data_IF_327012583796
#
_entry.id   IF_327012583796
#
_cell.length_a   1.000
_cell.length_b   1.000
_cell.length_c   1.000
_cell.angle_alpha   90.00
_cell.angle_beta   90.00
_cell.angle_gamma   90.00
#
_symmetry.space_group_name_H-M   'P 1'
#
loop_
_entity.id
_entity.type
_entity.pdbx_description
1 polymer ?
#
# COMPACT_ATOMS: atom_id res chain seq x y z
N UNK A 1 -11.60 22.47 1.18
CA UNK A 1 -10.89 22.72 0.01
C UNK A 1 -11.69 21.29 -0.40
N UNK A 2 -12.38 21.50 -2.28
CA UNK A 2 -12.48 20.01 -2.67
C UNK A 2 -11.43 19.35 -3.72
N UNK A 3 -11.38 18.30 -3.35
CA UNK A 3 -10.06 17.41 -4.48
C UNK A 3 -10.29 17.92 -5.70
N UNK A 4 -8.83 17.61 -5.98
CA UNK A 4 -8.29 18.22 -7.31
C UNK A 4 -8.69 17.34 -8.74
N UNK A 5 -8.83 17.79 -9.72
CA UNK A 5 -9.23 16.95 -11.21
C UNK A 5 -7.71 16.28 -11.38
N UNK A 6 -7.59 15.31 -11.29
CA UNK A 6 -6.76 14.43 -11.75
C UNK A 6 -6.87 13.65 -13.01
N UNK A 7 -6.60 13.32 -14.10
CA UNK A 7 -6.10 12.57 -15.09
C UNK A 7 -4.93 12.11 -15.76
N UNK A 8 -4.70 10.90 -15.59
CA UNK A 8 -3.27 9.96 -15.15
C UNK A 8 -2.45 10.15 -16.75
N UNK A 9 -2.95 10.29 -17.67
CA UNK A 9 -2.49 10.49 -18.91
C UNK A 9 -1.95 12.09 -19.09
N UNK A 10 -2.48 13.19 -18.63
CA UNK A 10 -1.97 13.82 -18.47
C UNK A 10 -1.02 14.40 -17.15
N UNK A 11 -1.61 13.90 -15.95
CA UNK A 11 -0.83 14.45 -14.69
C UNK A 11 0.07 14.18 -14.62
N UNK A 12 0.71 12.49 -14.76
CA UNK A 12 1.75 11.66 -14.58
C UNK A 12 2.52 12.14 -15.04
N UNK A 13 3.89 12.75 -14.58
CA UNK A 13 5.03 13.47 -15.45
C UNK A 13 5.92 12.09 -15.88
N UNK A 14 7.36 11.95 -16.96
CA UNK A 14 7.77 11.44 -17.39
C UNK A 14 8.32 10.76 -16.68
N UNK A 15 8.45 9.58 -16.68
CA UNK A 15 9.00 8.73 -15.34
C UNK A 15 10.49 8.42 -15.74
N UNK A 16 11.05 8.43 -16.57
CA UNK A 16 11.79 8.60 -17.48
C UNK A 16 13.24 7.94 -16.32
N UNK A 17 14.11 6.73 -15.95
CA UNK A 17 14.85 6.78 -15.41
C UNK A 17 14.42 6.43 -13.50
N UNK A 18 12.96 6.20 -13.75
CA UNK A 18 12.87 6.29 -12.01
C UNK A 18 12.38 4.52 -12.02
N UNK A 19 11.93 3.99 -10.79
CA UNK A 19 11.98 2.85 -10.67
C UNK A 19 11.07 2.33 -9.25
N UNK A 20 9.92 1.86 -9.87
CA UNK A 20 8.79 1.74 -9.41
C UNK A 20 8.45 0.03 -8.24
N UNK A 21 7.93 -0.08 -6.93
CA UNK A 21 7.75 -1.28 -6.76
C UNK A 21 6.35 -0.79 -6.50
N UNK A 22 5.60 -1.99 -6.71
CA UNK A 22 3.64 -2.09 -6.36
C UNK A 22 3.23 -3.24 -5.73
N UNK A 23 3.10 -3.51 -4.39
CA UNK A 23 2.38 -4.98 -3.94
C UNK A 23 1.16 -5.05 -4.68
N UNK A 24 0.59 -6.18 -3.99
CA UNK A 24 -0.49 -6.81 -5.11
C UNK A 24 -1.08 -6.38 -6.19
N UNK A 25 0.23 -6.08 -7.27
CA UNK A 25 0.42 -5.28 -8.83
C UNK A 25 -0.33 -6.24 -9.68
N UNK A 26 -0.86 -7.67 -8.89
CA UNK A 26 -1.54 -8.41 -10.21
C UNK A 26 -2.92 -8.68 -10.51
N UNK A 27 -3.46 -7.19 -9.58
CA UNK A 27 -4.92 -7.56 -10.06
C UNK A 27 -5.38 -5.86 -9.28
N UNK A 28 -6.65 -5.46 -9.55
CA UNK A 28 -7.75 -4.00 -8.95
C UNK A 28 -6.44 -2.66 -9.16
N UNK A 29 -6.45 -2.15 -7.78
CA UNK A 29 -5.84 -1.13 -7.93
C UNK A 29 -4.56 -0.83 -8.21
N UNK A 30 -3.94 -2.09 -8.16
CA UNK A 30 -2.26 -2.09 -8.26
C UNK A 30 -2.01 -2.58 -9.46
N UNK A 31 -2.87 -3.28 -10.44
CA UNK A 31 -2.58 -3.39 -11.82
C UNK A 31 -2.99 -2.26 -12.28
N UNK A 32 -3.95 -1.54 -12.29
CA UNK A 32 -4.51 -0.30 -12.38
C UNK A 32 -3.21 0.91 -12.48
N UNK A 33 -2.64 0.88 -11.22
CA UNK A 33 -1.75 1.58 -11.09
C UNK A 33 -0.44 1.58 -12.28
N UNK A 34 -0.11 0.26 -11.80
CA UNK A 34 0.91 0.24 -12.88
C UNK A 34 0.66 0.26 -14.72
N UNK A 35 -0.59 -0.13 -14.90
CA UNK A 35 -0.78 0.14 -16.58
C UNK A 35 -0.71 1.91 -16.71
N UNK A 36 -1.41 2.88 -15.73
CA UNK A 36 -1.42 3.99 -15.72
C UNK A 36 0.63 4.36 -15.72
N UNK A 37 1.24 4.03 -14.75
CA UNK A 37 2.27 4.73 -14.85
C UNK A 37 3.54 3.77 -16.01
N UNK A 38 3.29 2.83 -16.71
CA UNK A 38 3.11 2.62 -17.24
C UNK A 38 3.75 2.90 -18.57
N UNK A 39 2.46 3.55 -18.90
CA UNK A 39 2.55 4.73 -20.29
C UNK A 39 3.58 6.01 -20.08
N UNK A 40 4.10 6.21 -18.83
CA UNK A 40 4.78 7.19 -18.76
C UNK A 40 6.67 6.82 -18.86
N UNK A 41 6.77 5.89 -19.64
CA UNK A 41 8.46 5.73 -19.37
C UNK A 41 9.06 5.02 -18.10
N UNK A 42 8.53 4.50 -17.47
CA UNK A 42 9.24 3.96 -16.22
C UNK A 42 10.72 3.30 -16.61
N UNK A 43 11.80 3.40 -15.70
CA UNK A 43 13.22 2.42 -15.94
C UNK A 43 13.00 0.90 -15.90
N UNK A 44 11.72 1.01 -14.55
CA UNK A 44 11.69 -0.48 -14.44
C UNK A 44 10.35 -0.47 -13.40
N UNK A 45 9.81 -1.24 -13.57
CA UNK A 45 8.06 -1.55 -12.60
C UNK A 45 8.06 -3.11 -11.67
N UNK A 46 8.57 -3.18 -11.04
CA UNK A 46 8.11 -4.45 -9.88
C UNK A 46 6.87 -4.86 -9.70
N UNK A 47 6.34 -5.63 -10.35
CA UNK A 47 5.14 -6.02 -10.28
C UNK A 47 5.37 -6.80 -8.86
N UNK A 48 5.00 -6.96 -7.70
CA UNK A 48 4.90 -7.68 -6.76
C UNK A 48 3.69 -8.45 -6.15
N UNK A 49 3.75 -9.51 -6.18
CA UNK A 49 2.52 -10.67 -5.66
C UNK A 49 3.20 -12.09 -5.52
N UNK A 50 2.10 -12.70 -4.99
CA UNK A 50 1.72 -13.93 -4.15
C UNK A 50 2.20 -15.21 -5.69
N UNK A 51 0.98 -15.06 -6.70
CA UNK A 51 1.05 -16.02 -7.61
C UNK A 51 1.93 -15.71 -8.40
N UNK A 52 2.64 -16.33 -9.07
CA UNK A 52 4.01 -16.56 -10.01
C UNK A 52 2.76 -16.10 -11.31
N UNK A 53 1.72 -17.33 -11.85
CA UNK A 53 0.94 -17.60 -12.86
C UNK A 53 -0.29 -16.08 -12.82
N UNK A 54 -0.92 -15.67 -12.08
CA UNK A 54 -1.46 -14.48 -11.66
C UNK A 54 -0.52 -12.90 -12.41
N UNK A 55 0.72 -13.16 -11.68
CA UNK A 55 1.42 -11.79 -11.66
C UNK A 55 1.87 -11.82 -13.52
N UNK A 56 2.38 -13.16 -14.04
CA UNK A 56 2.57 -13.81 -15.99
C UNK A 56 1.76 -13.24 -16.59
N UNK A 57 0.27 -13.25 -16.11
CA UNK A 57 -1.00 -13.05 -16.75
C UNK A 57 -1.32 -11.52 -16.58
N UNK A 58 -0.75 -10.78 -15.43
CA UNK A 58 -1.03 -9.75 -15.75
C UNK A 58 -0.17 -8.62 -16.49
N UNK A 59 1.19 -9.05 -16.03
CA UNK A 59 2.19 -8.45 -16.80
C UNK A 59 1.97 -8.77 -18.45
N UNK A 60 1.78 -9.42 -19.38
CA UNK A 60 1.47 -9.56 -20.27
C UNK A 60 0.29 -8.62 -20.91
N UNK A 61 -1.07 -9.33 -20.13
CA UNK A 61 -2.21 -7.62 -20.22
C UNK A 61 -1.68 -6.59 -19.86
N UNK A 62 -0.86 -6.17 -19.28
CA UNK A 62 -0.43 -4.79 -19.04
C UNK A 62 0.49 -4.62 -20.36
N UNK A 63 1.20 -5.34 -20.78
CA UNK A 63 2.54 -4.84 -22.49
C UNK A 63 1.18 -4.51 -23.38
N UNK A 64 0.24 -5.88 -23.81
CA UNK A 64 -0.69 -5.71 -24.36
C UNK A 64 -1.38 -4.00 -24.94
N UNK A 65 -1.67 -3.40 -24.12
CA UNK A 65 -2.38 -2.15 -23.03
C UNK A 65 -1.35 -0.71 -23.38
N UNK A 66 0.02 -0.98 -23.52
CA UNK A 66 0.64 0.02 -23.52
C UNK A 66 2.02 -0.42 -24.98
N UNK A 67 2.06 1.45 -24.76
CA UNK A 67 2.83 1.14 -26.67
C UNK A 67 4.21 0.98 -26.70
N UNK A 68 4.69 1.63 -25.47
CA UNK A 68 6.32 1.89 -25.18
C UNK A 68 6.80 0.05 -24.64
N UNK A 69 7.83 0.47 -24.42
CA UNK A 69 8.72 -1.42 -24.20
C UNK A 69 9.02 -1.58 -22.69
N UNK A 70 7.67 -0.75 -21.96
CA UNK A 70 8.50 -0.72 -20.80
C UNK A 70 8.52 -1.72 -19.66
N UNK A 71 9.75 -2.31 -19.01
CA UNK A 71 10.37 -2.85 -17.94
C UNK A 71 9.67 -3.44 -16.89
N UNK A 72 8.12 -4.16 -17.01
CA UNK A 72 7.81 -5.18 -15.68
C UNK A 72 7.99 -5.86 -15.59
N UNK A 73 8.72 -6.21 -14.15
CA UNK A 73 9.34 -7.85 -13.78
C UNK A 73 8.48 -8.27 -12.35
N UNK A 74 8.01 -9.54 -12.37
CA UNK A 74 7.29 -9.96 -11.33
C UNK A 74 8.41 -10.73 -10.25
N UNK A 75 8.04 -9.74 -8.69
CA UNK A 75 8.38 -9.71 -7.70
C UNK A 75 7.64 -10.82 -6.91
N UNK A 76 7.93 -12.38 -6.43
CA UNK A 76 7.77 -12.77 -5.89
C UNK A 76 7.81 -11.99 -4.35
N UNK A 77 6.08 -12.40 -3.35
CA UNK A 77 5.90 -11.60 -2.26
C UNK A 77 4.90 -12.32 -2.02
N UNK A 78 5.20 -12.54 -0.64
CA UNK A 78 3.80 -12.67 0.56
C UNK A 78 4.44 -12.25 1.75
N UNK A 79 3.35 -10.94 1.72
CA UNK A 79 3.66 -9.71 3.12
C UNK A 79 3.28 -11.11 4.20
N UNK A 80 2.68 -12.03 4.58
CA UNK A 80 2.44 -13.15 5.81
C UNK A 80 3.63 -13.80 6.02
N UNK A 81 4.70 -13.57 5.18
CA UNK A 81 6.01 -15.03 5.62
C UNK A 81 7.48 -13.72 5.55
N UNK A 82 7.89 -13.84 6.63
CA UNK A 82 9.41 -13.18 6.52
C UNK A 82 10.56 -13.46 5.53
N UNK A 83 10.31 -14.80 5.32
CA UNK A 83 10.93 -14.83 4.43
C UNK A 83 11.17 -14.90 2.79
N UNK A 84 9.56 -14.90 2.37
CA UNK A 84 9.45 -14.30 1.21
C UNK A 84 9.26 -12.99 0.82
N UNK A 85 9.30 -12.04 2.20
CA UNK A 85 9.94 -10.92 2.20
C UNK A 85 11.42 -10.48 1.95
N UNK A 86 12.05 -11.25 2.81
CA UNK A 86 13.55 -11.04 2.66
C UNK A 86 14.18 -10.96 1.66
N UNK A 87 13.45 -12.50 1.01
CA UNK A 87 13.92 -13.14 -0.30
C UNK A 87 13.49 -12.28 -1.54
N UNK A 88 12.51 -11.70 -1.31
CA UNK A 88 11.88 -10.22 -2.26
C UNK A 88 12.80 -9.32 -2.55
N UNK A 89 13.07 -8.65 -1.35
CA UNK A 89 14.06 -7.98 -0.98
C UNK A 89 15.52 -8.14 -1.63
N UNK A 90 16.06 -9.18 -1.75
CA UNK A 90 17.54 -9.51 -1.88
C UNK A 90 17.12 -9.55 -3.55
N UNK A 91 16.09 -9.84 -4.05
CA UNK A 91 15.92 -10.17 -5.82
C UNK A 91 15.39 -8.90 -5.78
N UNK A 92 15.05 -7.64 -5.39
CA UNK A 92 14.96 -6.61 -5.82
C UNK A 92 16.57 -5.63 -6.07
N UNK A 93 17.18 -6.22 -4.76
CA UNK A 93 18.24 -5.07 -4.71
C UNK A 93 19.68 -5.92 -5.82
N UNK A 94 19.02 -6.79 -6.09
CA UNK A 94 20.10 -7.79 -7.40
C UNK A 94 19.80 -6.79 -8.76
N UNK A 95 18.62 -6.40 -8.73
CA UNK A 95 18.25 -6.32 -10.12
C UNK A 95 18.10 -4.49 -9.95
N UNK A 96 17.98 -3.94 -9.06
CA UNK A 96 18.18 -2.08 -9.05
C UNK A 96 19.19 -1.76 -7.65
N UNK A 97 19.62 -0.78 -7.85
CA UNK A 97 20.14 0.31 -7.05
C UNK A 97 19.31 1.20 -6.58
N UNK A 98 18.31 1.54 -7.04
CA UNK A 98 17.25 2.84 -7.01
C UNK A 98 15.95 2.34 -6.78
N UNK A 99 15.26 2.67 -6.01
CA UNK A 99 13.88 3.08 -5.67
C UNK A 99 12.85 4.43 -5.60
N UNK A 100 12.09 4.89 -6.47
CA UNK A 100 11.57 6.04 -6.50
C UNK A 100 10.21 5.91 -6.06
N UNK A 101 9.42 4.98 -6.09
CA UNK A 101 7.82 4.77 -5.55
C UNK A 101 8.06 3.32 -5.20
N UNK A 102 7.86 3.60 -3.93
CA UNK A 102 6.75 2.17 -3.53
C UNK A 102 5.27 2.37 -2.44
N UNK A 103 4.87 1.77 -4.01
CA UNK A 103 3.29 1.54 -3.51
C UNK A 103 2.90 0.21 -2.53
N UNK A 104 2.45 0.67 -1.68
CA UNK A 104 2.12 -0.37 -0.66
C UNK A 104 0.56 -1.00 -0.41
N UNK A 105 0.41 -0.95 -1.74
CA UNK A 105 -1.18 -1.09 -2.13
C UNK A 105 -1.75 -2.37 -1.67
N UNK A 106 -0.90 -3.73 -1.71
CA UNK A 106 -1.77 -4.98 -1.16
C UNK A 106 -2.32 -4.99 0.11
N UNK A 107 -2.93 -5.78 0.11
CA UNK A 107 -4.07 -6.30 1.40
C UNK A 107 -5.25 -7.22 1.34
N UNK A 108 -5.68 -7.63 2.32
CA UNK A 108 -6.78 -8.82 2.68
C UNK A 108 -7.13 -7.90 3.71
N UNK A 109 -8.75 -8.39 3.52
CA UNK A 109 -10.18 -7.72 3.89
C UNK A 109 -10.99 -8.82 4.25
N UNK A 110 -11.95 -8.80 5.27
CA UNK A 110 -13.03 -9.79 5.96
C UNK A 110 -12.65 -11.21 5.87
N UNK A 111 -11.37 -11.51 6.50
CA UNK A 111 -10.88 -13.02 6.71
C UNK A 111 -11.25 -13.19 8.18
N UNK A 112 -11.69 -14.89 7.46
CA UNK A 112 -11.91 -15.89 8.81
C UNK A 112 -10.78 -15.31 9.75
N UNK A 113 -10.76 -15.43 10.88
CA UNK A 113 -9.60 -15.52 12.01
C UNK A 113 -8.28 -16.18 11.43
N UNK A 114 -7.06 -15.67 11.60
CA UNK A 114 -6.11 -16.07 11.13
C UNK A 114 -5.05 -15.53 11.77
N UNK A 115 -3.47 -16.26 11.25
CA UNK A 115 -2.28 -15.49 11.71
C UNK A 115 -1.80 -15.19 10.45
N UNK A 116 -0.21 -14.81 10.69
CA UNK A 116 0.87 -14.71 9.74
C UNK A 116 1.72 -15.44 10.62
N UNK A 117 3.04 -16.09 9.74
CA UNK A 117 3.96 -16.59 10.14
C UNK A 117 4.64 -16.00 11.70
N UNK A 118 4.21 -14.46 11.69
CA UNK A 118 4.77 -13.81 12.40
C UNK A 118 3.60 -13.90 13.99
N UNK A 119 2.86 -14.53 13.78
CA UNK A 119 1.73 -15.08 14.84
C UNK A 119 1.15 -13.56 15.03
N UNK A 120 0.83 -12.46 13.92
CA UNK A 120 0.11 -11.13 14.15
C UNK A 120 -1.42 -11.63 13.43
N UNK A 121 -2.39 -11.13 13.43
CA UNK A 121 -3.60 -11.34 13.36
C UNK A 121 -3.79 -10.93 11.36
N UNK A 122 -4.49 -11.98 10.72
CA UNK A 122 -3.81 -12.11 9.69
C UNK A 122 -4.27 -10.88 8.81
N UNK A 123 -5.06 -9.96 8.82
CA UNK A 123 -5.29 -8.33 8.18
C UNK A 123 -4.60 -7.75 8.95
N UNK A 124 -3.73 -7.20 10.17
CA UNK A 124 -2.95 -6.61 10.85
C UNK A 124 -1.72 -7.17 10.27
N UNK A 125 -1.36 -8.53 10.26
CA UNK A 125 0.00 -8.96 9.44
C UNK A 125 0.73 -8.90 8.70
N UNK A 126 -0.63 -8.75 7.43
CA UNK A 126 -0.03 -8.39 6.13
C UNK A 126 -0.91 -7.17 5.76
N UNK A 127 -1.57 -6.40 5.61
CA UNK A 127 -1.93 -5.32 5.75
C UNK A 127 -0.86 -3.93 6.23
N UNK A 128 0.04 -4.43 7.36
CA UNK A 128 1.09 -3.75 7.91
C UNK A 128 2.17 -3.64 8.47
N UNK A 129 2.11 -5.08 9.12
CA UNK A 129 3.39 -5.85 9.62
C UNK A 129 4.15 -6.24 8.95
N UNK A 130 3.74 -6.52 7.19
CA UNK A 130 4.14 -7.18 5.74
C UNK A 130 5.20 -6.25 5.24
N UNK A 131 4.34 -4.89 5.35
CA UNK A 131 4.43 -3.91 4.47
C UNK A 131 5.59 -3.17 5.43
N UNK A 132 5.35 -3.06 6.87
CA UNK A 132 6.38 -2.23 7.39
C UNK A 132 7.52 -3.42 7.00
N UNK A 133 7.64 -4.39 7.23
CA UNK A 133 9.08 -5.22 7.18
C UNK A 133 10.00 -5.10 5.83
N UNK A 134 9.05 -4.77 4.62
CA UNK A 134 9.22 -4.63 3.42
C UNK A 134 9.75 -3.59 2.95
N UNK A 135 9.19 -2.45 3.85
CA UNK A 135 10.05 -0.71 3.51
C UNK A 135 10.87 -0.60 4.77
N UNK A 136 11.40 -1.53 6.13
CA UNK A 136 12.39 -1.03 6.70
C UNK A 136 13.62 -1.66 6.03
N UNK A 137 13.50 -2.83 5.15
CA UNK A 137 14.12 -3.46 4.20
C UNK A 137 14.69 -2.86 3.13
N UNK A 138 13.79 -2.19 2.51
CA UNK A 138 14.18 -1.24 1.52
C UNK A 138 14.69 0.09 1.90
N UNK A 139 14.48 0.63 3.08
CA UNK A 139 14.67 1.87 3.50
C UNK A 139 16.18 2.52 3.14
N UNK A 140 17.30 1.69 3.10
CA UNK A 140 18.77 1.60 2.75
C UNK A 140 18.46 2.45 1.86
N UNK A 141 18.02 1.65 0.40
CA UNK A 141 17.95 1.94 -0.94
C UNK A 141 16.59 3.31 -1.53
N UNK A 142 16.15 3.46 -0.57
CA UNK A 142 15.20 4.61 -0.70
C UNK A 142 15.86 5.92 0.16
N UNK A 143 16.59 5.54 1.25
CA UNK A 143 17.44 6.88 1.59
C UNK A 143 18.54 7.19 0.21
N UNK A 144 19.26 6.16 -0.31
CA UNK A 144 20.22 6.52 -1.10
C UNK A 144 19.54 6.96 -1.82
N UNK A 145 18.47 6.52 -2.54
CA UNK A 145 17.81 7.21 -3.99
C UNK A 145 17.36 8.96 -3.70
N UNK A 146 16.89 9.08 -2.36
CA UNK A 146 16.71 10.35 -2.11
C UNK A 146 17.42 11.40 -1.63
N UNK A 147 18.89 10.43 -2.04
CA UNK A 147 19.61 11.45 -1.82
C UNK A 147 20.93 11.93 -3.49
N UNK A 148 20.26 11.49 -4.22
CA UNK A 148 20.85 11.41 -5.69
C UNK A 148 19.75 13.36 -6.00
N UNK A 149 20.85 13.68 -6.86
CA UNK A 149 20.24 15.13 -7.49
C UNK A 149 18.75 14.91 -8.05
N UNK A 150 17.72 16.14 -7.49
CA UNK A 150 16.66 15.84 -8.46
C UNK A 150 15.74 14.93 -7.80
N UNK A 151 15.93 14.17 -6.66
CA UNK A 151 14.84 13.08 -6.35
C UNK A 151 13.66 13.42 -5.79
N UNK A 152 12.87 12.57 -6.06
CA UNK A 152 11.49 12.63 -5.34
C UNK A 152 10.88 11.38 -5.09
N UNK A 153 11.62 10.80 -3.48
CA UNK A 153 11.66 9.34 -3.14
C UNK A 153 9.97 9.25 -2.56
N UNK A 154 8.63 8.62 -2.76
CA UNK A 154 7.40 8.94 -2.63
C UNK A 154 7.62 6.83 -1.84
N UNK A 155 6.69 6.72 -0.46
CA UNK A 155 5.86 5.87 -0.19
C UNK A 155 4.74 6.42 -0.21
N UNK A 156 4.19 5.33 -1.05
CA UNK A 156 2.07 5.76 -0.73
C UNK A 156 1.51 4.32 0.17
N UNK A 157 1.17 4.68 1.40
CA UNK A 157 0.27 3.47 2.27
C UNK A 157 -1.06 3.38 1.67
N UNK A 158 -1.49 2.44 1.54
CA UNK A 158 -2.78 2.41 0.86
C UNK A 158 -3.83 1.82 2.12
N UNK A 159 -4.59 2.64 2.94
CA UNK A 159 -5.29 3.25 3.94
C UNK A 159 -6.96 2.73 3.42
N UNK A 160 -7.88 2.99 4.11
CA UNK A 160 -9.63 2.35 3.99
C UNK A 160 -9.78 3.98 4.96
N UNK A 161 -11.33 4.19 4.48
CA UNK A 161 -12.29 4.66 5.51
C UNK A 161 -12.45 3.78 6.43
N UNK A 162 -12.32 2.47 6.41
CA UNK A 162 -12.69 1.30 7.16
C UNK A 162 -11.77 1.50 8.63
N UNK A 163 -10.47 2.66 8.31
CA UNK A 163 -9.63 3.00 9.89
C UNK A 163 -10.73 3.35 10.81
N UNK A 164 -11.83 3.90 9.98
CA UNK A 164 -13.18 4.61 11.78
C UNK A 164 -13.23 3.76 12.12
N UNK A 165 -13.21 2.20 11.75
CA UNK A 165 -13.69 0.81 12.69
C UNK A 165 -12.48 0.30 13.58
N UNK A 166 -11.66 0.96 13.47
CA UNK A 166 -10.43 0.49 14.63
C UNK A 166 -10.76 0.84 15.87
N UNK A 167 -10.33 -0.23 16.48
CA UNK A 167 -10.65 -0.87 17.52
C UNK A 167 -9.89 0.07 18.79
N UNK A 168 -9.68 0.26 20.10
CA UNK A 168 -9.32 1.12 20.85
C UNK A 168 -7.15 0.42 20.59
N UNK A 169 -6.87 1.61 20.34
CA UNK A 169 -5.19 1.31 20.16
C UNK A 169 -4.69 0.06 20.82
N UNK A 170 -4.87 0.10 22.25
CA UNK A 170 -3.95 -1.14 23.21
C UNK A 170 -4.53 -2.13 22.38
N UNK A 171 -6.12 -2.59 21.78
CA UNK A 171 -6.44 -3.66 21.74
C UNK A 171 -5.45 -4.05 20.04
N UNK A 172 -5.13 -2.89 19.43
CA UNK A 172 -3.74 -3.55 18.10
C UNK A 172 -2.69 -3.95 18.56
N UNK A 173 -2.30 -3.41 19.49
CA UNK A 173 -0.94 -4.11 20.14
C UNK A 173 -0.95 -5.33 20.88
N UNK A 174 -2.04 -5.93 21.19
CA UNK A 174 -2.63 -6.97 21.80
C UNK A 174 -3.12 -7.89 20.94
N UNK A 175 -2.34 -9.03 20.23
CA UNK A 175 -2.54 -9.92 19.51
C UNK A 175 -4.07 -10.63 19.58
N UNK A 176 -4.14 -11.53 21.02
CA UNK A 176 -4.62 -12.22 21.51
C UNK A 176 -6.14 -10.98 21.89
N UNK A 177 -6.50 -10.14 21.92
CA UNK A 177 -7.13 -8.95 21.88
C UNK A 177 -7.58 -9.33 20.55
N UNK A 178 -6.90 -8.57 19.44
CA UNK A 178 -7.22 -7.89 18.47
C UNK A 178 -7.74 -9.51 17.80
N UNK A 179 -7.48 -10.87 17.89
CA UNK A 179 -7.74 -12.03 16.67
C UNK A 179 -9.82 -12.28 17.52
N UNK A 180 -10.10 -11.72 18.89
CA UNK A 180 -11.44 -12.09 19.15
C UNK A 180 -12.19 -11.14 18.65
N UNK A 181 -12.08 -9.91 18.08
CA UNK A 181 -12.83 -9.18 17.57
C UNK A 181 -13.29 -9.53 16.10
N UNK A 182 -14.57 -8.50 16.07
CA UNK A 182 -15.01 -8.64 14.41
C UNK A 182 -13.90 -8.19 13.28
N UNK A 183 -14.16 -9.41 12.33
CA UNK A 183 -13.17 -9.21 10.96
C UNK A 183 -12.97 -7.49 10.26
N UNK A 184 -14.37 -6.57 10.67
CA UNK A 184 -14.62 -5.46 9.97
C UNK A 184 -13.56 -4.54 11.16
N UNK A 185 -13.54 -4.59 12.35
CA UNK A 185 -12.84 -4.15 13.15
C UNK A 185 -11.48 -4.17 12.91
N UNK A 186 -10.85 -5.43 13.07
CA UNK A 186 -9.39 -6.00 12.59
C UNK A 186 -9.16 -5.60 11.22
N UNK A 187 -9.88 -5.24 10.23
CA UNK A 187 -9.49 -4.61 9.10
C UNK A 187 -9.22 -2.60 9.16
N UNK A 188 -10.22 -2.77 9.96
CA UNK A 188 -10.08 -0.97 10.61
C UNK A 188 -9.16 -1.02 11.16
N UNK A 189 -8.50 -1.74 12.13
CA UNK A 189 -6.96 -1.69 13.30
C UNK A 189 -5.60 -1.70 11.94
N UNK A 190 -5.99 -2.99 10.82
CA UNK A 190 -4.86 -3.02 10.02
C UNK A 190 -4.47 -1.42 8.92
N UNK A 191 -5.88 -0.70 9.04
CA UNK A 191 -5.82 0.82 7.64
C UNK A 191 -5.68 1.70 8.96
N UNK A 192 -6.04 1.68 10.04
CA UNK A 192 -5.22 2.75 11.07
C UNK A 192 -3.75 3.25 11.37
N UNK A 193 -3.32 1.58 11.74
CA UNK A 193 -1.67 1.39 11.64
C UNK A 193 -1.19 1.93 10.24
N UNK A 194 -2.02 1.27 8.94
CA UNK A 194 -1.20 1.95 7.99
C UNK A 194 -1.16 3.70 7.98
N UNK A 195 -2.25 4.63 8.19
CA UNK A 195 -2.02 5.96 8.39
C UNK A 195 -0.63 6.51 9.72
N UNK A 196 -1.04 5.66 11.11
CA UNK A 196 0.13 5.77 11.62
C UNK A 196 1.61 5.62 11.43
N UNK A 197 1.89 4.26 10.63
CA UNK A 197 3.10 4.14 9.48
C UNK A 197 3.70 5.41 8.79
N UNK A 198 2.78 5.39 7.93
CA UNK A 198 3.19 6.78 6.98
C UNK A 198 3.57 7.97 7.64
N UNK A 199 2.92 8.38 8.42
CA UNK A 199 3.04 9.34 9.28
C UNK A 199 4.95 9.59 10.08
N UNK A 200 4.46 8.01 10.55
CA UNK A 200 6.14 7.98 11.66
C UNK A 200 6.84 7.75 10.44
N UNK A 201 6.72 7.13 9.46
CA UNK A 201 7.83 7.13 8.23
C UNK A 201 8.43 8.46 7.65
N UNK A 202 7.68 9.54 7.77
CA UNK A 202 7.56 10.83 7.51
C UNK A 202 8.74 11.50 8.39
N UNK A 203 7.93 11.26 9.65
CA UNK A 203 8.97 11.61 10.27
C UNK A 203 10.28 11.34 10.72
N UNK A 204 10.14 10.00 11.15
CA UNK A 204 11.65 9.48 11.06
C UNK A 204 13.02 9.68 9.92
N UNK A 205 12.12 9.53 8.62
CA UNK A 205 12.88 10.02 7.38
C UNK A 205 12.15 11.22 6.59
N UNK A 206 12.58 12.71 7.21
CA UNK A 206 11.89 13.48 6.40
C UNK A 206 12.31 13.61 4.55
N UNK A 207 13.30 13.01 4.48
CA UNK A 207 14.21 13.09 3.35
C UNK A 207 12.65 12.29 1.81
N UNK A 208 12.18 10.86 2.56
CA UNK A 208 11.48 10.45 1.93
C UNK A 208 9.62 11.05 2.11
N UNK A 209 9.35 11.87 1.10
CA UNK A 209 7.61 11.84 1.04
C UNK A 209 7.26 10.21 1.40
N UNK A 210 6.80 10.31 2.91
CA UNK A 210 5.48 9.39 2.91
C UNK A 210 3.85 9.97 3.24
N UNK A 211 3.12 9.19 2.39
CA UNK A 211 1.59 9.88 2.68
C UNK A 211 1.01 8.32 2.87
N UNK A 212 0.23 8.56 3.06
CA UNK A 212 -1.51 7.57 3.35
C UNK A 212 -2.68 7.66 2.56
N UNK A 213 -3.29 7.08 1.93
CA UNK A 213 -4.66 7.11 0.86
C UNK A 213 -5.59 6.62 1.42
N UNK A 214 -6.76 6.94 0.83
CA UNK A 214 -7.81 6.17 0.81
C UNK A 214 -8.37 6.06 -0.76
N UNK A 215 -8.59 5.10 -1.18
CA UNK A 215 -8.88 4.94 -2.91
C UNK A 215 -10.54 5.67 -3.03
N UNK A 216 -11.15 5.55 -2.20
CA UNK A 216 -12.53 5.80 -2.49
C UNK A 216 -13.33 4.09 -2.14
N UNK A 217 -14.88 4.30 -2.47
CA UNK A 217 -15.65 3.12 -2.59
C UNK A 217 -15.46 1.94 -3.51
N UNK A 218 -14.49 1.18 -4.04
CA UNK A 218 -14.04 0.55 -5.07
C UNK A 218 -14.59 -0.74 -5.28
N UNK A 219 -15.37 -1.39 -6.02
CA UNK A 219 -15.67 -2.77 -6.18
C UNK A 219 -14.69 -3.15 -6.89
N UNK A 220 -13.51 -3.74 -5.67
CA UNK A 220 -12.84 -4.56 -6.35
C UNK A 220 -13.09 -6.35 -5.45
N UNK A 221 -12.30 -7.80 -6.21
CA UNK A 221 -12.34 -8.53 -5.42
C UNK A 221 -11.94 -8.57 -4.27
N UNK A 222 -11.66 -7.59 -3.76
CA UNK A 222 -11.11 -7.66 -2.25
C UNK A 222 -12.35 -7.98 -1.47
N UNK A 223 -14.15 -7.78 -1.25
CA UNK A 223 -15.18 -8.04 -1.46
C UNK A 223 -15.68 -9.44 -1.52
N UNK A 224 -15.00 -10.08 -2.97
CA UNK A 224 -15.38 -11.52 -3.15
C UNK A 224 -15.83 -12.70 -2.02
N UNK A 225 -14.58 -12.77 -0.64
CA UNK A 225 -14.19 -13.80 -0.01
C UNK A 225 -15.71 -13.68 0.92
N UNK A 226 -16.18 -12.70 1.18
CA UNK A 226 -17.38 -11.94 1.84
C UNK A 226 -18.68 -12.66 1.28
N UNK A 227 -18.99 -12.60 -0.08
CA UNK A 227 -19.99 -12.65 -0.80
C UNK A 227 -20.38 -13.82 -0.42
N UNK A 228 -19.73 -15.06 -0.55
CA UNK A 228 -20.36 -16.51 -0.73
C UNK A 228 -20.54 -17.43 0.72
N UNK A 229 -20.60 -16.75 1.43
CA UNK A 229 -21.08 -17.30 3.07
C UNK A 229 -22.29 -16.33 3.45
N UNK A 230 -22.89 -15.04 3.08
CA UNK A 230 -23.86 -14.39 3.40
C UNK A 230 -25.32 -13.41 1.90
N UNK A 231 -26.26 -13.89 2.31
CA UNK A 231 -27.24 -13.35 1.36
C UNK A 231 -27.20 -11.83 1.24
N UNK A 232 -26.60 -11.02 2.58
CA UNK A 232 -27.19 -9.49 2.82
C UNK A 232 -25.91 -9.19 2.42
N UNK A 233 -24.47 -9.91 2.45
CA UNK A 233 -23.41 -9.14 1.88
C UNK A 233 -23.78 -9.52 -0.03
N UNK A 234 -23.96 -10.09 -0.52
CA UNK A 234 -24.22 -10.47 -2.21
C UNK A 234 -25.64 -9.22 -2.33
N UNK A 235 -26.61 -9.28 -1.61
CA UNK A 235 -27.48 -7.48 -1.68
C UNK A 235 -27.02 -6.24 -1.58
N UNK A 236 -26.21 -6.34 -0.83
CA UNK A 236 -25.10 -4.86 -0.49
C UNK A 236 -24.02 -4.32 -1.42
N UNK A 237 -23.35 -6.20 -2.05
CA UNK A 237 -22.73 -5.63 -3.12
C UNK A 237 -23.03 -5.14 -4.34
N UNK A 238 -24.76 -5.69 -4.68
CA UNK A 238 -25.34 -5.20 -5.56
C UNK A 238 -25.68 -3.83 -5.59
N UNK A 239 -26.41 -3.40 -4.49
CA UNK A 239 -26.32 -2.08 -3.96
C UNK A 239 -24.92 -0.96 -4.45
N UNK A 240 -23.92 -1.46 -3.59
CA UNK A 240 -22.88 -1.12 -3.73
C UNK A 240 -22.13 -0.85 -5.23
N UNK A 241 -22.58 -1.55 -6.23
CA UNK A 241 -22.51 -2.16 -7.95
C UNK A 241 -23.21 -0.49 -8.52
N UNK A 242 -23.65 0.21 -8.05
CA UNK A 242 -24.81 1.64 -8.33
C UNK A 242 -23.88 2.48 -7.94
N UNK A 243 -23.19 2.38 -7.03
CA UNK A 243 -22.27 3.59 -6.05
C UNK A 243 -21.35 3.37 -6.28
N UNK A 244 -20.68 2.59 -6.52
CA UNK A 244 -19.06 2.44 -6.34
C UNK A 244 -18.39 3.02 -7.53
N UNK A 245 -16.94 3.51 -7.53
CA UNK A 245 -16.23 4.04 -8.43
C UNK A 245 -15.40 2.95 -9.11
N UNK A 246 -14.98 2.72 -10.44
CA UNK A 246 -14.58 2.12 -11.19
C UNK A 246 -13.36 1.98 -10.83
N UNK A 247 -12.88 0.85 -11.27
CA UNK A 247 -11.18 0.28 -10.34
C UNK A 247 -10.14 1.23 -11.17
N UNK A 248 -10.37 1.41 -12.03
CA UNK A 248 -9.31 2.54 -12.95
C UNK A 248 -9.43 4.21 -12.04
N UNK A 249 -10.41 4.63 -11.87
CA UNK A 249 -10.95 6.06 -11.16
C UNK A 249 -10.40 5.82 -9.64
N UNK A 250 -10.39 4.88 -8.82
CA UNK A 250 -10.34 4.23 -7.63
C UNK A 250 -8.80 4.14 -7.31
N UNK A 251 -7.69 3.79 -8.64
CA UNK A 251 -6.64 4.29 -8.55
C UNK A 251 -5.94 5.74 -8.79
N UNK A 252 -6.56 6.46 -8.56
CA UNK A 252 -6.64 7.99 -8.93
C UNK A 252 -5.56 9.04 -7.65
N UNK A 253 -6.72 8.41 -6.63
CA UNK A 253 -5.88 9.17 -5.75
C UNK A 253 -4.28 8.43 -5.09
N UNK A 254 -4.06 6.86 -5.50
CA UNK A 254 -2.57 6.33 -4.84
C UNK A 254 -2.00 6.86 -6.24
N UNK A 255 -2.34 6.95 -7.13
CA UNK A 255 -1.54 7.72 -8.33
C UNK A 255 -1.07 9.44 -8.36
N UNK A 256 -1.81 10.00 -7.87
CA UNK A 256 -1.72 11.42 -7.49
C UNK A 256 -0.79 11.48 -6.79
N UNK A 257 -0.87 10.75 -5.45
CA UNK A 257 0.71 10.45 -4.20
C UNK A 257 1.26 9.99 -4.80
N UNK A 258 1.91 9.17 -5.69
CA UNK A 258 2.80 8.49 -6.23
C UNK A 258 3.77 9.61 -7.18
N UNK A 259 2.92 10.15 -8.02
CA UNK A 259 3.18 11.38 -9.10
C UNK A 259 2.88 12.66 -9.58
N UNK A 260 1.21 12.54 -9.68
CA UNK A 260 0.80 14.12 -9.92
C UNK A 260 0.99 14.93 -9.20
N UNK A 261 0.54 14.64 -7.85
CA UNK A 261 1.06 15.76 -7.18
C UNK A 261 2.61 16.20 -7.06
N UNK A 262 2.79 17.76 -7.22
CA UNK A 262 4.65 18.36 -6.72
C UNK A 262 5.00 18.11 -5.74
N UNK A 263 5.85 18.07 -5.12
CA UNK A 263 6.55 17.56 -4.03
C UNK A 263 6.24 18.37 -2.79
N UNK A 264 6.19 19.74 -3.26
CA UNK A 264 6.02 20.81 -2.19
C UNK A 264 3.79 20.93 -2.10
N UNK A 265 3.19 20.38 -2.71
CA UNK A 265 1.84 19.96 -2.85
C UNK A 265 1.37 19.22 -2.20
N UNK A 266 2.30 17.85 -1.12
CA UNK A 266 2.26 16.67 0.03
C UNK A 266 2.87 17.52 1.13
N UNK A 267 1.60 17.27 2.27
CA UNK A 267 2.14 17.35 3.25
C UNK A 267 2.27 15.96 3.91
N UNK A 268 3.62 16.19 3.72
CA UNK A 268 4.48 14.73 4.59
C UNK A 268 3.73 14.34 5.97
N UNK A 269 3.66 12.41 5.59
CA UNK A 269 2.90 11.97 6.79
C UNK A 269 1.26 12.48 6.79
N UNK A 270 0.98 12.83 5.89
CA UNK A 270 -0.54 13.37 5.55
C UNK A 270 -1.23 11.88 5.40
N UNK A 271 -2.78 12.35 5.27
CA UNK A 271 -4.07 11.23 5.35
C UNK A 271 -4.16 11.75 4.07
N UNK A 272 -4.99 11.41 2.69
CA UNK A 272 -5.75 11.94 1.74
C UNK A 272 -6.40 11.25 1.30
N UNK A 273 -7.33 11.73 0.75
CA UNK A 273 -9.01 10.83 0.60
C UNK A 273 -8.80 11.54 -1.26
N UNK A 274 -10.08 10.55 -1.92
CA UNK A 274 -9.93 10.89 -3.19
C UNK A 274 -10.56 12.25 -3.94
N UNK A 275 -9.79 13.08 -4.63
CA UNK A 275 -8.86 12.82 -4.79
C UNK A 275 -7.82 14.03 -4.70
N UNK A 276 -6.91 13.71 -4.15
CA UNK A 276 -5.81 14.74 -3.23
C UNK A 276 -6.19 15.37 -2.20
N UNK A 277 -7.60 15.51 -1.94
CA UNK A 277 -8.46 15.93 -0.56
C UNK A 277 -7.35 15.77 0.52
N UNK A 278 -6.93 16.70 1.07
CA UNK A 278 -6.13 16.37 2.21
C UNK A 278 -7.14 16.29 3.80
N UNK A 279 -7.09 15.09 4.82
CA UNK A 279 -7.67 15.10 5.60
C UNK A 279 -6.98 15.69 6.96
N UNK A 280 -6.72 16.97 7.11
CA UNK A 280 -6.47 17.72 7.82
C UNK A 280 -6.24 16.49 9.68
N UNK A 281 -7.74 17.12 10.08
CA UNK A 281 -7.87 16.99 11.49
C UNK A 281 -8.03 15.29 11.34
N UNK A 282 -7.56 13.88 10.93
CA UNK A 282 -7.17 12.79 11.08
C UNK A 282 -6.62 12.12 12.30
N UNK A 283 -6.93 12.00 13.04
CA UNK A 283 -6.74 11.24 14.57
C UNK A 283 -5.15 10.70 14.61
N UNK A 284 -5.20 9.94 13.56
CA UNK A 284 -4.10 8.65 13.18
C UNK A 284 -2.99 9.49 12.89
N UNK A 285 -3.10 10.12 11.74
CA UNK A 285 -2.32 11.17 11.09
C UNK A 285 -1.51 12.27 11.66
N UNK A 286 -2.39 12.65 12.90
CA UNK A 286 -1.53 13.90 13.68
C UNK A 286 -0.97 13.07 14.78
N UNK A 287 -1.66 11.59 15.66
CA UNK A 287 -0.74 11.17 16.56
C UNK A 287 0.33 10.38 16.69
N UNK A 288 1.25 11.61 16.97
CA UNK A 288 2.96 11.31 17.06
C UNK A 288 3.17 10.15 18.02
N UNK A 289 2.69 9.93 19.27
CA UNK A 289 2.52 8.93 20.18
C UNK A 289 2.65 8.05 19.36
N UNK A 290 1.19 7.52 19.24
CA UNK A 290 0.77 5.87 18.58
C UNK A 290 1.40 5.90 17.45
N UNK A 291 1.75 7.30 16.95
CA UNK A 291 2.66 6.66 15.46
C UNK A 291 3.81 5.77 15.86
N UNK A 292 4.94 6.47 17.25
CA UNK A 292 6.42 5.95 17.85
C UNK A 292 5.88 4.28 18.35
N UNK A 293 4.70 4.52 19.04
CA UNK A 293 4.19 3.09 19.65
C UNK A 293 4.44 2.13 19.12
N UNK A 294 3.14 2.63 17.81
CA UNK A 294 3.37 1.18 16.87
C UNK A 294 4.67 0.62 16.31
N UNK A 295 5.14 1.99 15.85
CA UNK A 295 6.69 1.44 14.72
C UNK A 295 7.58 0.85 16.14
N UNK A 296 7.43 1.41 17.24
CA UNK A 296 8.70 0.36 18.53
C UNK A 296 8.25 -0.62 18.54
N UNK A 297 7.00 -0.99 18.47
CA UNK A 297 6.08 -2.32 19.15
C UNK A 297 6.10 -3.20 17.40
N UNK A 298 6.11 -2.91 16.48
CA UNK A 298 6.34 -3.57 15.17
C UNK A 298 7.69 -3.91 14.91
N UNK A 299 8.58 -3.36 15.20
CA UNK A 299 10.17 -3.40 14.79
C UNK A 299 10.52 -4.69 16.51
N UNK A 300 9.93 -4.16 17.54
CA UNK A 300 9.93 -5.51 18.62
C UNK A 300 9.70 -6.60 18.21
N UNK A 301 8.47 -6.88 17.49
CA UNK A 301 7.72 -8.16 17.27
C UNK A 301 8.43 -8.88 16.29
N UNK A 302 8.93 -8.04 15.42
CA UNK A 302 9.66 -8.58 14.24
C UNK A 302 11.13 -9.13 14.22
N UNK A 303 11.90 -8.52 15.53
CA UNK A 303 12.85 -8.76 16.21
C UNK A 303 12.97 -10.44 16.95
N UNK A 304 11.63 -10.77 17.76
CA UNK A 304 11.49 -11.41 18.10
C UNK A 304 11.55 -13.10 16.69
N UNK A 305 11.26 -13.12 15.69
CA UNK A 305 11.53 -13.38 14.47
C UNK A 305 12.68 -13.31 13.86
N UNK A 306 13.72 -13.41 14.30
CA UNK A 306 15.16 -12.62 13.45
C UNK A 306 15.10 -12.01 12.23
N UNK A 307 14.05 -10.99 12.06
CA UNK A 307 13.93 -10.33 11.09
C UNK A 307 14.80 -9.22 10.73
N UNK A 308 15.59 -8.54 11.47
CA UNK A 308 16.31 -7.57 11.56
C UNK A 308 18.18 -8.54 12.52
N UNK A 309 18.94 -8.81 11.68
CA UNK A 309 19.96 -9.41 12.85
C UNK A 309 20.91 -7.44 12.76
#
# INVERSE_FOLDING_TARGET
>A
MGGVSFDPERDIPDLSGKVVLVTGGNAGLGKESILQLAKHNPEKIFLAARSKAKAESAISSLKEQVSNNVNITWLPLDLSSIQSITDAVQQFCAESSRLDILMLNAGVMALPPGQTEMGHEIQLGTNHTGHFLLTKLLLPTLLKTAQEPDSDVRVVSLSSIGHNLAPPFESVLDQDKLKKVHTNLRYGASKAANILFAAELARRFPSITAVSVHPGIILTDLYSPASEHSTIAALSSKFLGLLGTPVHAGAYNQLWAATGAKKQELVNGAYYVPVGKLKAHNKYAKNEEQGRRLWDWTEAELRKFGAFT
#
